data_IF_759889948636
#
_entry.id   IF_759889948636
#
_cell.length_a   1.000
_cell.length_b   1.000
_cell.length_c   1.000
_cell.angle_alpha   90.00
_cell.angle_beta   90.00
_cell.angle_gamma   90.00
#
_symmetry.space_group_name_H-M   'P 1'
#
loop_
_entity.id
_entity.type
_entity.pdbx_description
1 polymer ?
#
# COMPACT_ATOMS: atom_id res chain seq x y z
N UNK A 1 16.98 -18.50 3.90
CA UNK A 1 15.57 -17.48 3.71
C UNK A 1 15.87 -16.22 3.43
N UNK A 2 15.74 -15.90 2.45
CA UNK A 2 16.34 -14.29 2.25
C UNK A 2 15.17 -13.55 2.44
N UNK A 3 15.11 -12.50 3.24
CA UNK A 3 14.49 -11.47 3.27
C UNK A 3 13.97 -10.51 2.12
N UNK A 4 13.17 -10.36 2.07
CA UNK A 4 13.01 -9.30 0.38
C UNK A 4 13.28 -7.87 1.29
N UNK A 5 13.57 -6.93 0.49
CA UNK A 5 13.91 -5.49 1.12
C UNK A 5 12.36 -4.73 0.09
N UNK A 6 12.02 -3.88 0.86
CA UNK A 6 11.25 -2.85 0.23
C UNK A 6 12.32 -1.75 -0.61
N UNK A 7 11.48 -1.85 -1.78
CA UNK A 7 12.34 -0.55 -2.36
C UNK A 7 11.41 0.63 -2.29
N UNK A 8 10.21 0.74 -2.67
CA UNK A 8 9.23 1.81 -2.46
C UNK A 8 8.13 1.57 -1.47
N UNK A 9 7.48 2.54 -0.96
CA UNK A 9 6.79 2.80 -0.29
C UNK A 9 6.01 3.82 -0.44
N UNK A 10 4.46 3.49 -0.86
CA UNK A 10 3.27 4.89 -0.85
C UNK A 10 2.27 4.83 0.19
N UNK A 11 1.89 5.77 0.60
CA UNK A 11 0.52 5.92 1.71
C UNK A 11 -0.41 6.34 0.17
N UNK A 12 -1.37 6.11 0.62
CA UNK A 12 -3.03 5.96 0.04
C UNK A 12 -3.96 6.68 0.63
N UNK A 13 -4.31 7.93 0.32
CA UNK A 13 -5.44 8.41 1.70
C UNK A 13 -6.17 8.78 0.74
N UNK A 14 -7.88 8.14 1.33
CA UNK A 14 -8.73 7.96 0.56
C UNK A 14 -10.23 8.83 1.55
N UNK A 15 -11.26 9.12 0.51
CA UNK A 15 -11.97 9.49 1.53
C UNK A 15 -13.38 9.29 1.93
N UNK A 16 -13.11 7.61 1.29
CA UNK A 16 -13.93 6.59 1.96
C UNK A 16 -13.28 4.81 1.90
N UNK A 17 -13.76 4.91 2.56
CA UNK A 17 -13.62 3.31 2.46
C UNK A 17 -13.52 2.71 1.10
N UNK A 18 -14.56 2.68 0.50
CA UNK A 18 -14.65 2.50 -0.78
C UNK A 18 -13.63 2.85 -2.07
N UNK A 19 -13.37 3.88 -1.69
CA UNK A 19 -12.40 4.47 -2.89
C UNK A 19 -10.67 3.76 -2.54
N UNK A 20 -11.05 3.62 -1.14
CA UNK A 20 -9.52 2.90 -0.44
C UNK A 20 -9.28 1.87 -1.17
N UNK A 21 -10.30 0.99 -1.01
CA UNK A 21 -10.33 -0.04 -1.77
C UNK A 21 -9.83 -0.62 -2.94
N UNK A 22 -10.99 0.34 -4.07
CA UNK A 22 -10.45 0.70 -5.24
C UNK A 22 -9.17 0.71 -5.75
N UNK A 23 -8.69 1.71 -5.07
CA UNK A 23 -7.10 2.36 -5.52
C UNK A 23 -6.15 1.19 -4.83
N UNK A 24 -6.29 0.55 -3.44
CA UNK A 24 -5.45 -0.86 -3.54
C UNK A 24 -5.47 -1.92 -4.54
N UNK A 25 -6.42 -2.38 -4.50
CA UNK A 25 -7.07 -3.51 -5.65
C UNK A 25 -6.21 -2.85 -7.06
N UNK A 26 -6.25 -1.75 -7.61
CA UNK A 26 -5.46 -1.08 -8.83
C UNK A 26 -3.98 -1.23 -8.66
N UNK A 27 -3.69 -1.07 -7.21
CA UNK A 27 -1.97 -1.13 -7.15
C UNK A 27 -1.45 -2.80 -6.48
N UNK A 28 -2.39 -3.58 -6.25
CA UNK A 28 -2.15 -4.81 -6.55
C UNK A 28 -1.57 -5.58 -8.08
N UNK A 29 -2.30 -5.16 -9.10
CA UNK A 29 -2.05 -5.40 -10.24
C UNK A 29 -0.76 -4.76 -10.56
N UNK A 30 -0.41 -3.79 -10.03
CA UNK A 30 0.98 -2.65 -10.70
C UNK A 30 2.15 -3.45 -9.09
N UNK A 31 2.17 -4.66 -8.38
CA UNK A 31 3.14 -5.09 -7.71
C UNK A 31 3.03 -4.26 -6.47
N UNK A 32 2.54 -3.98 -6.32
CA UNK A 32 2.35 -3.04 -5.01
C UNK A 32 1.57 -3.74 -4.26
N UNK A 33 2.07 -4.00 -2.45
CA UNK A 33 1.53 -5.11 -1.81
C UNK A 33 1.11 -4.42 -0.22
N UNK A 34 -0.03 -3.91 0.35
CA UNK A 34 -0.23 -3.69 1.42
C UNK A 34 0.54 -4.48 2.63
N UNK A 35 0.62 -2.58 3.07
CA UNK A 35 1.96 -3.32 4.36
C UNK A 35 0.84 -2.40 5.83
N UNK A 36 0.28 -3.74 7.05
CA UNK A 36 -0.45 -3.70 7.50
C UNK A 36 -1.49 -2.93 7.82
N UNK A 37 -2.47 -2.64 8.79
CA UNK A 37 -3.77 -2.81 8.07
C UNK A 37 -4.42 -1.19 8.00
N UNK A 38 -5.20 -0.93 7.66
CA UNK A 38 -6.26 0.44 7.27
C UNK A 38 -6.18 1.00 8.56
N UNK A 39 -5.81 2.42 8.47
CA UNK A 39 -5.75 3.51 9.62
C UNK A 39 -6.70 4.08 9.25
N UNK A 40 -7.43 5.63 10.23
CA UNK A 40 -7.94 6.69 9.65
C UNK A 40 -7.41 8.00 10.28
N UNK A 41 -7.42 8.66 9.41
CA UNK A 41 -6.77 10.31 10.05
C UNK A 41 -8.09 11.42 9.75
N UNK A 42 -8.10 11.95 11.15
CA UNK A 42 -9.52 12.89 11.38
C UNK A 42 -8.86 14.67 11.27
N UNK A 43 -8.95 15.32 10.43
CA UNK A 43 -8.28 16.69 10.38
C UNK A 43 -9.14 17.39 10.93
N UNK A 44 -8.34 18.52 11.21
CA UNK A 44 -9.38 19.55 12.19
C UNK A 44 -11.05 19.79 12.42
N UNK A 45 -10.92 19.89 10.59
CA UNK A 45 -12.73 19.67 10.38
C UNK A 45 -13.48 18.75 10.31
N UNK A 46 -12.93 17.70 11.40
CA UNK A 46 -14.04 16.45 11.30
C UNK A 46 -14.00 15.45 10.25
N UNK A 47 -13.57 15.97 8.93
CA UNK A 47 -13.14 14.93 7.69
C UNK A 47 -12.15 13.66 8.33
N UNK A 48 -12.74 12.82 7.98
CA UNK A 48 -12.18 11.59 8.33
C UNK A 48 -11.87 10.85 6.65
N UNK A 49 -10.47 10.78 7.13
CA UNK A 49 -9.92 9.57 5.71
C UNK A 49 -9.11 8.27 6.04
N UNK A 50 -9.12 7.48 5.53
CA UNK A 50 -8.93 5.77 5.45
C UNK A 50 -7.34 5.98 4.77
N UNK A 51 -6.64 5.20 5.43
CA UNK A 51 -5.19 5.36 4.80
C UNK A 51 -4.26 4.07 4.60
N UNK A 52 -3.91 3.85 4.24
CA UNK A 52 -3.30 2.38 3.72
C UNK A 52 -1.62 2.31 2.83
N UNK A 53 -0.82 1.96 3.50
CA UNK A 53 0.38 1.97 3.24
C UNK A 53 0.10 0.87 2.29
N UNK A 54 1.30 0.93 1.22
CA UNK A 54 1.85 -0.01 0.18
C UNK A 54 3.21 -0.07 -0.13
N UNK A 55 3.76 -0.90 -0.33
CA UNK A 55 5.58 -0.99 -0.64
C UNK A 55 5.80 -2.06 -1.83
N UNK A 56 6.42 -1.59 -2.13
CA UNK A 56 7.28 -2.67 -3.55
C UNK A 56 8.33 -3.04 -3.02
N UNK A 57 8.78 -4.51 -3.31
CA UNK A 57 9.60 -5.61 -2.91
C UNK A 57 10.25 -5.76 -3.93
N UNK A 58 11.92 -5.70 -3.53
CA UNK A 58 12.64 -6.19 -4.45
C UNK A 58 12.52 -7.23 -5.18
N UNK A 59 12.38 -7.18 -6.75
CA UNK A 59 11.98 -8.20 -7.20
C UNK A 59 13.31 -9.51 -7.35
N UNK A 60 12.85 -10.86 -6.65
CA UNK A 60 14.01 -12.16 -6.75
C UNK A 60 14.45 -12.17 -8.06
N UNK A 61 15.87 -12.24 -8.05
CA UNK A 61 16.92 -12.26 -9.10
C UNK A 61 16.60 -13.80 -9.12
N UNK A 62 16.30 -13.80 -10.27
CA UNK A 62 16.09 -15.13 -11.61
C UNK A 62 17.34 -15.26 -11.28
N UNK A 63 18.02 -16.98 -10.56
CA UNK A 63 18.90 -17.19 -10.51
C UNK A 63 19.17 -18.01 -11.71
N UNK A 64 20.09 -17.40 -12.51
CA UNK A 64 19.92 -18.27 -14.21
C UNK A 64 20.79 -19.44 -13.69
N UNK A 65 20.09 -20.30 -14.59
CA UNK A 65 20.59 -21.94 -13.81
C UNK A 65 21.41 -22.50 -15.26
#
# INVERSE_FOLDING_TARGET
>A
MKERKIVEYVVLVKSTAERLDYSVNMQLLNDWQPLGGVSTLVKPNSDIYFVQALVKYEEPQEEEL
#
